data_IF_379784997898
#
_entry.id   IF_379784997898
#
_cell.length_a   1.000
_cell.length_b   1.000
_cell.length_c   1.000
_cell.angle_alpha   90.00
_cell.angle_beta   90.00
_cell.angle_gamma   90.00
#
_symmetry.space_group_name_H-M   'P 1'
#
loop_
_entity.id
_entity.type
_entity.pdbx_description
1 polymer ?
#
# COMPACT_ATOMS: atom_id res chain seq x y z
N UNK A 1 39.38 -23.64 47.85
CA UNK A 1 39.57 -21.75 47.81
C UNK A 1 39.89 -21.50 46.55
N UNK A 2 39.02 -21.08 45.89
CA UNK A 2 38.47 -19.75 44.86
C UNK A 2 37.08 -20.13 43.81
N UNK A 3 36.49 -18.71 44.96
CA UNK A 3 35.17 -18.25 44.31
C UNK A 3 34.71 -17.81 42.69
N UNK A 4 34.07 -18.15 41.99
CA UNK A 4 33.69 -18.00 40.31
C UNK A 4 32.58 -16.92 40.88
N UNK A 5 33.41 -15.69 41.21
CA UNK A 5 32.28 -14.55 40.78
C UNK A 5 31.46 -14.74 39.62
N UNK A 6 30.14 -14.55 39.70
CA UNK A 6 28.88 -14.25 38.28
C UNK A 6 29.14 -13.10 38.73
N UNK A 7 29.74 -12.22 37.71
CA UNK A 7 29.56 -10.79 36.55
C UNK A 7 28.33 -10.70 36.03
N UNK A 8 27.26 -10.12 36.57
CA UNK A 8 26.09 -9.82 35.79
C UNK A 8 26.48 -8.60 35.39
N UNK A 9 27.12 -8.45 33.82
CA UNK A 9 27.32 -7.54 33.14
C UNK A 9 25.98 -6.68 33.02
N UNK A 10 25.81 -5.66 33.10
CA UNK A 10 24.41 -4.91 32.90
C UNK A 10 24.56 -3.85 31.67
N UNK A 11 24.26 -4.92 30.94
CA UNK A 11 24.43 -3.75 28.94
C UNK A 11 23.17 -2.84 29.42
N UNK A 12 23.66 -1.45 29.50
CA UNK A 12 22.57 -0.77 29.57
C UNK A 12 22.09 -0.53 28.09
N UNK A 13 21.21 -1.25 27.92
CA UNK A 13 20.59 -0.93 26.18
C UNK A 13 19.91 0.10 26.16
N UNK A 14 20.87 1.32 25.89
CA UNK A 14 20.23 2.43 25.05
C UNK A 14 19.25 2.17 23.99
N UNK A 15 18.09 2.22 24.24
CA UNK A 15 16.80 2.27 23.32
C UNK A 15 16.80 3.53 22.60
N UNK A 16 16.88 3.60 21.63
CA UNK A 16 16.63 4.58 20.59
C UNK A 16 15.89 5.28 20.95
N UNK A 17 15.63 6.55 20.31
CA UNK A 17 14.47 7.27 20.91
C UNK A 17 13.14 6.74 19.37
N UNK A 18 12.28 6.46 20.36
CA UNK A 18 10.95 6.30 19.31
C UNK A 18 10.72 7.23 18.23
N UNK A 19 10.84 7.66 17.51
CA UNK A 19 10.37 8.54 16.62
C UNK A 19 8.77 8.74 17.03
N UNK A 20 8.82 10.02 17.46
CA UNK A 20 7.10 10.41 17.09
C UNK A 20 6.78 10.47 16.22
N UNK A 21 6.21 10.14 15.36
CA UNK A 21 5.63 10.29 14.34
C UNK A 21 4.33 11.03 14.09
N UNK A 22 4.96 12.32 13.85
CA UNK A 22 3.65 13.41 13.94
C UNK A 22 2.80 13.14 12.73
N UNK A 23 1.60 13.93 12.63
CA UNK A 23 1.01 13.70 11.49
C UNK A 23 1.85 13.65 9.91
N UNK A 24 1.49 12.75 9.33
CA UNK A 24 2.18 12.82 7.48
C UNK A 24 1.66 13.40 7.00
N UNK A 25 2.29 14.15 6.47
CA UNK A 25 2.15 15.26 5.27
C UNK A 25 1.64 14.86 4.10
N UNK A 26 0.64 15.41 3.26
CA UNK A 26 -0.32 15.26 2.46
C UNK A 26 0.13 14.31 1.68
N UNK A 27 1.22 14.26 0.83
CA UNK A 27 2.29 13.83 0.43
C UNK A 27 2.61 12.36 0.53
N UNK A 28 3.40 11.83 1.88
CA UNK A 28 3.29 10.99 2.51
C UNK A 28 2.07 9.75 2.65
N UNK A 29 0.68 10.81 3.32
CA UNK A 29 -0.09 10.19 3.14
C UNK A 29 -0.63 9.41 1.89
N UNK A 30 -0.82 9.96 0.57
CA UNK A 30 -1.20 9.96 -0.64
C UNK A 30 -0.17 8.88 -1.13
N UNK A 31 0.89 8.72 -0.92
CA UNK A 31 2.46 7.61 -1.47
C UNK A 31 1.67 6.02 -0.57
N UNK A 32 1.13 6.75 0.86
CA UNK A 32 1.27 5.25 1.00
C UNK A 32 -0.58 4.26 0.86
N UNK A 33 -1.21 5.64 0.67
CA UNK A 33 -2.51 5.25 0.07
C UNK A 33 -2.15 4.53 -1.29
N UNK A 34 -1.44 5.33 -1.72
CA UNK A 34 -1.49 4.30 -3.68
C UNK A 34 -0.36 3.07 -3.41
N UNK A 35 0.28 3.04 -2.28
CA UNK A 35 1.02 1.95 -2.70
C UNK A 35 0.18 0.82 -1.94
N UNK A 36 -0.48 1.40 -1.11
CA UNK A 36 -1.34 -0.46 -0.53
C UNK A 36 -2.50 -0.44 -1.59
N UNK A 37 -3.03 0.90 -2.06
CA UNK A 37 -3.84 0.29 -3.26
C UNK A 37 -2.99 -1.32 -4.42
N UNK A 38 -1.59 -0.50 -4.86
CA UNK A 38 -0.96 -1.39 -5.36
C UNK A 38 -0.96 -2.87 -5.32
N UNK A 39 -0.66 -2.75 -3.81
CA UNK A 39 -0.29 -4.33 -3.00
C UNK A 39 -1.98 -4.56 -3.15
N UNK A 40 -2.74 -4.09 -2.84
CA UNK A 40 -3.80 -5.39 -2.57
C UNK A 40 -4.79 -5.99 -4.18
N UNK A 41 -4.38 -4.75 -4.43
CA UNK A 41 -4.84 -5.11 -6.45
C UNK A 41 -3.66 -6.22 -6.97
N UNK A 42 -2.34 -6.23 -6.76
CA UNK A 42 -1.46 -7.27 -7.28
C UNK A 42 -1.60 -8.37 -6.75
N UNK A 43 -1.98 -8.44 -4.94
CA UNK A 43 -2.49 -10.18 -4.71
C UNK A 43 -3.32 -10.65 -4.68
N UNK A 44 -4.93 -9.89 -5.24
CA UNK A 44 -5.63 -10.50 -5.78
C UNK A 44 -5.69 -10.88 -7.57
N UNK A 45 -4.19 -10.01 -7.86
CA UNK A 45 -3.92 -10.43 -9.64
C UNK A 45 -3.48 -12.03 -9.81
N UNK A 46 -2.44 -11.70 -8.49
CA UNK A 46 -1.48 -13.04 -8.50
C UNK A 46 -1.94 -14.33 -7.67
N UNK A 47 -3.38 -13.97 -7.22
CA UNK A 47 -4.60 -15.45 -6.55
C UNK A 47 -5.32 -15.84 -7.89
N UNK A 48 -5.76 -14.95 -8.48
CA UNK A 48 -6.41 -15.16 -9.72
C UNK A 48 -5.67 -16.28 -10.74
N UNK A 49 -4.59 -15.17 -10.92
CA UNK A 49 -3.53 -15.83 -12.09
C UNK A 49 -2.93 -17.57 -11.76
N UNK A 50 -3.01 -17.95 -10.47
CA UNK A 50 -2.86 -19.39 -9.81
C UNK A 50 -3.46 -19.81 -9.94
N UNK A 51 -5.06 -19.33 -9.45
CA UNK A 51 -6.52 -20.23 -9.68
C UNK A 51 -6.55 -20.40 -10.91
N UNK A 52 -6.89 -19.59 -11.88
CA UNK A 52 -7.44 -19.87 -13.63
C UNK A 52 -6.94 -19.07 -14.14
N UNK A 53 -5.67 -19.03 -14.37
CA UNK A 53 -4.88 -18.56 -15.39
C UNK A 53 -4.92 -17.15 -15.94
N UNK A 54 -4.48 -17.13 -17.07
CA UNK A 54 -4.31 -15.29 -17.55
C UNK A 54 -5.44 -14.94 -17.45
N UNK A 55 -6.84 -15.47 -18.41
CA UNK A 55 -8.24 -15.18 -18.63
C UNK A 55 -9.13 -14.41 -17.13
N UNK A 56 -8.93 -15.72 -16.50
CA UNK A 56 -9.61 -15.37 -14.90
C UNK A 56 -9.04 -13.86 -14.65
N UNK A 57 -7.81 -13.70 -14.28
CA UNK A 57 -6.70 -12.89 -13.46
C UNK A 57 -7.27 -11.27 -14.49
N UNK A 58 -7.74 -11.50 -15.82
CA UNK A 58 -8.40 -10.20 -16.52
C UNK A 58 -9.53 -9.98 -15.82
N UNK A 59 -10.70 -10.82 -15.41
CA UNK A 59 -12.08 -10.54 -15.10
C UNK A 59 -11.56 -9.69 -14.02
N UNK A 60 -10.32 -10.41 -12.67
CA UNK A 60 -10.40 -9.70 -11.41
C UNK A 60 -9.69 -8.22 -12.07
N UNK A 61 -8.34 -7.94 -12.72
CA UNK A 61 -8.12 -6.90 -12.72
C UNK A 61 -9.28 -6.13 -13.00
N UNK A 62 -10.69 -6.12 -13.65
CA UNK A 62 -11.46 -5.27 -14.67
C UNK A 62 -12.23 -4.87 -13.21
N UNK A 63 -12.83 -6.07 -12.28
CA UNK A 63 -14.25 -6.20 -11.36
C UNK A 63 -13.52 -5.61 -9.93
N UNK A 64 -12.26 -5.66 -9.59
CA UNK A 64 -11.83 -5.79 -8.32
C UNK A 64 -11.27 -4.34 -8.01
N UNK A 65 -10.40 -3.30 -9.40
CA UNK A 65 -9.68 -2.49 -8.95
C UNK A 65 -10.21 -1.35 -8.83
N UNK A 66 -11.65 -1.59 -9.01
CA UNK A 66 -12.87 0.03 -8.35
C UNK A 66 -12.67 -0.47 -7.36
N UNK A 67 -13.41 -1.93 -6.74
CA UNK A 67 -13.44 -1.84 -5.42
C UNK A 67 -12.42 -1.86 -3.96
N UNK A 68 -11.41 -2.16 -4.52
CA UNK A 68 -9.95 -1.92 -3.93
C UNK A 68 -10.12 -0.35 -3.94
N UNK A 69 -10.16 0.36 -5.04
CA UNK A 69 -9.88 1.94 -5.18
C UNK A 69 -10.69 2.73 -3.99
N UNK A 70 -12.09 1.97 -4.03
CA UNK A 70 -12.40 2.63 -3.05
C UNK A 70 -12.62 2.30 -1.27
N UNK A 71 -11.89 1.03 -1.16
CA UNK A 71 -11.96 0.67 0.12
C UNK A 71 -10.47 1.60 0.64
N UNK A 72 -9.65 1.48 -0.03
CA UNK A 72 -8.41 2.52 0.11
C UNK A 72 -8.89 3.74 0.65
N UNK A 73 -9.66 4.69 -0.80
CA UNK A 73 -10.30 5.67 -0.47
C UNK A 73 -10.74 5.73 0.91
N UNK A 74 -11.88 4.99 1.25
CA UNK A 74 -12.96 5.18 2.51
C UNK A 74 -11.44 5.42 3.74
N UNK A 75 -10.47 4.38 3.55
CA UNK A 75 -9.33 4.26 4.64
C UNK A 75 -8.67 5.44 5.20
N UNK A 76 -8.11 5.65 3.89
CA UNK A 76 -7.01 6.77 3.97
C UNK A 76 -7.98 8.45 3.88
N UNK A 77 -8.94 8.28 3.56
CA UNK A 77 -9.90 9.67 3.75
C UNK A 77 -9.07 10.40 2.05
N UNK A 78 -8.88 9.91 1.27
CA UNK A 78 -8.42 10.03 0.29
C UNK A 78 -9.38 9.50 -1.52
N UNK A 79 -9.08 10.71 -2.39
CA UNK A 79 -9.49 10.23 -3.56
C UNK A 79 -8.56 8.90 -4.33
N UNK A 80 -8.91 7.84 -4.35
CA UNK A 80 -7.93 6.87 -5.24
C UNK A 80 -8.48 6.41 -6.37
N UNK A 81 -7.82 6.88 -7.49
CA UNK A 81 -8.38 5.69 -8.86
C UNK A 81 -7.21 5.35 -9.83
N UNK A 82 -7.63 4.96 -10.46
CA UNK A 82 -6.40 4.34 -11.51
C UNK A 82 -6.87 5.21 -12.77
N UNK A 83 -5.87 6.29 -13.51
CA UNK A 83 -5.96 6.96 -14.39
C UNK A 83 -4.80 6.64 -15.42
N UNK A 84 -5.47 6.44 -16.90
CA UNK A 84 -4.84 6.75 -18.19
C UNK A 84 -5.56 7.43 -19.53
N UNK A 85 -4.37 8.39 -20.16
CA UNK A 85 -5.08 8.35 -21.09
C UNK A 85 -5.11 7.68 -22.36
N UNK A 86 -5.38 6.53 -22.17
CA UNK A 86 -5.62 5.17 -23.24
C UNK A 86 -6.63 4.60 -22.22
N UNK A 87 -7.61 5.31 -21.73
CA UNK A 87 -8.70 4.99 -20.67
C UNK A 87 -9.57 3.83 -21.55
N UNK A 88 -9.83 2.77 -20.94
CA UNK A 88 -10.94 1.61 -21.17
C UNK A 88 -12.01 1.89 -20.57
N UNK A 89 -11.94 2.28 -19.22
CA UNK A 89 -13.16 2.18 -18.38
C UNK A 89 -13.38 3.95 -18.11
N UNK A 90 -14.47 3.94 -18.84
CA UNK A 90 -15.29 5.47 -18.21
C UNK A 90 -15.45 6.21 -17.59
N UNK A 91 -15.22 5.52 -16.59
CA UNK A 91 -15.62 5.63 -15.28
C UNK A 91 -14.06 6.43 -14.68
N UNK A 92 -13.57 6.25 -15.39
CA UNK A 92 -11.87 6.42 -14.93
C UNK A 92 -10.69 7.77 -15.88
N UNK A 93 -12.17 8.32 -16.70
CA UNK A 93 -11.55 9.06 -17.42
C UNK A 93 -10.57 10.23 -17.40
N UNK A 94 -9.89 10.85 -17.94
CA UNK A 94 -8.53 11.79 -16.96
C UNK A 94 -9.29 12.97 -17.40
N UNK A 95 -9.31 13.77 -16.17
CA UNK A 95 -9.99 15.26 -16.20
C UNK A 95 -9.03 16.23 -17.32
N UNK A 96 -8.78 17.64 -17.25
CA UNK A 96 -8.44 18.49 -17.75
C UNK A 96 -6.72 18.65 -17.25
N UNK A 97 -6.53 18.49 -15.69
CA UNK A 97 -4.89 18.65 -15.42
C UNK A 97 -4.50 17.09 -15.66
N UNK A 98 -5.09 15.90 -15.07
CA UNK A 98 -4.89 14.39 -15.70
C UNK A 98 -4.00 14.26 -17.13
N UNK A 99 -4.47 14.76 -17.68
CA UNK A 99 -3.83 14.93 -19.67
C UNK A 99 -2.77 15.16 -19.48
N UNK A 100 -1.85 16.27 -19.12
CA UNK A 100 -1.06 16.93 -18.58
C UNK A 100 -0.03 16.93 -17.89
N UNK A 101 0.23 15.73 -17.12
CA UNK A 101 0.86 14.61 -16.48
C UNK A 101 1.39 13.81 -16.85
#
# INVERSE_FOLDING_TARGET
MKAITLGLVLLAGTAPPAASVGPLTDLERAETATAAFAAALKGELVQAMQSGGAIEAIEVCHSRADAIAHEVSGKYGLKVSRVSLKNRNPGNAPNEWQKSV
#
